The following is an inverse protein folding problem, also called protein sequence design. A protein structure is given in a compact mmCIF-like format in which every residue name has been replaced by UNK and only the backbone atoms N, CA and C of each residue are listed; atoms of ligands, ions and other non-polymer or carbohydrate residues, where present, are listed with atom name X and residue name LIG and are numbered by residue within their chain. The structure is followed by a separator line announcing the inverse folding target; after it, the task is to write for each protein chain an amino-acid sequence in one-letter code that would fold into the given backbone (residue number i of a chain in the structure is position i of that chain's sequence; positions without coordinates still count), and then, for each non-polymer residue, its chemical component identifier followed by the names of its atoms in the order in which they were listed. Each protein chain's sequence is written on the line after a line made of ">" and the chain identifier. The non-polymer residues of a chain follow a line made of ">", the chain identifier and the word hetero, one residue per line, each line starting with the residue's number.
data_IF_844115283311
#
_entry.id   IF_844115283311
#
_cell.length_a   1.000
_cell.length_b   1.000
_cell.length_c   1.000
_cell.angle_alpha   90.00
_cell.angle_beta   90.00
_cell.angle_gamma   90.00
#
_symmetry.space_group_name_H-M   'P 1'
#
loop_
_entity.id
_entity.type
_entity.pdbx_description
1 polymer ?
#
# COMPACT_ATOMS: atom_id res chain seq x y z
N UNK A 1 -12.54 -5.60 -7.93
CA UNK A 1 -11.13 -6.08 -8.61
C UNK A 1 -10.44 -5.07 -6.98
N UNK A 2 -9.22 -6.02 -6.56
CA UNK A 2 -8.43 -5.17 -5.07
C UNK A 2 -7.19 -4.74 -6.40
N UNK A 3 -7.01 -3.84 -5.56
CA UNK A 3 -5.83 -2.96 -5.83
C UNK A 3 -4.57 -2.36 -4.99
N UNK A 4 -3.46 -1.86 -6.01
CA UNK A 4 -2.51 -1.52 -4.89
C UNK A 4 -1.62 -2.05 -4.12
N UNK A 5 -0.92 -1.29 -2.93
CA UNK A 5 -0.13 -2.27 -1.91
C UNK A 5 -0.69 -2.89 -1.21
N UNK A 6 -1.47 -2.84 -0.89
CA UNK A 6 -2.62 -3.42 0.14
C UNK A 6 -3.56 -4.16 -0.06
N UNK A 7 -3.94 -4.19 -1.38
CA UNK A 7 -5.08 -5.02 -2.10
C UNK A 7 -6.28 -4.66 -1.38
N UNK A 8 -6.78 -3.57 -1.53
CA UNK A 8 -8.21 -3.21 -0.68
C UNK A 8 -9.56 -3.35 -1.90
N UNK A 9 -10.39 -3.37 -1.64
CA UNK A 9 -11.27 -4.04 -3.05
C UNK A 9 -12.30 -2.41 -2.53
N UNK A 10 -12.71 -1.99 -3.25
CA UNK A 10 -13.34 -0.63 -4.35
C UNK A 10 -14.01 -0.42 -2.64
N UNK A 11 -15.37 -1.27 -2.53
CA UNK A 11 -16.01 -0.99 -1.16
C UNK A 11 -15.25 -0.88 0.14
N UNK A 12 -14.35 -1.56 0.40
CA UNK A 12 -13.64 -1.00 1.58
C UNK A 12 -12.63 -0.13 1.82
N UNK A 13 -12.20 -0.09 0.67
CA UNK A 13 -11.54 1.53 -0.03
C UNK A 13 -12.09 2.82 0.66
N UNK A 14 -13.48 2.54 0.16
CA UNK A 14 -14.22 4.05 0.34
C UNK A 14 -14.99 3.93 1.58
N UNK A 15 -15.37 2.93 2.32
CA UNK A 15 -15.87 2.58 3.56
C UNK A 15 -14.56 3.49 4.39
N UNK A 16 -13.12 3.16 4.31
CA UNK A 16 -12.01 3.97 5.15
C UNK A 16 -11.36 4.93 4.28
N UNK A 17 -11.89 5.65 3.37
CA UNK A 17 -12.52 7.36 3.12
C UNK A 17 -11.00 7.10 2.14
N UNK A 18 -10.71 6.24 1.36
CA UNK A 18 -10.00 6.60 0.10
C UNK A 18 -10.86 7.10 -1.02
N UNK A 19 -10.56 8.31 -2.06
CA UNK A 19 -10.87 8.55 -3.09
C UNK A 19 -10.76 7.26 -4.54
N UNK A 20 -11.79 7.22 -5.40
CA UNK A 20 -11.89 6.48 -6.55
C UNK A 20 -12.56 7.19 -7.66
N UNK A 21 -12.40 7.90 -8.46
CA UNK A 21 -12.91 8.27 -9.88
C UNK A 21 -12.41 7.53 -10.63
N UNK A 22 -13.08 8.16 -12.05
CA UNK A 22 -12.53 8.39 -13.25
C UNK A 22 -10.91 7.96 -13.80
N UNK A 23 -10.06 9.10 -13.17
CA UNK A 23 -9.45 9.87 -13.00
C UNK A 23 -8.45 9.59 -11.65
N UNK A 24 -8.69 9.29 -10.69
CA UNK A 24 -8.01 8.85 -9.36
C UNK A 24 -8.34 7.82 -8.61
N UNK A 25 -7.34 7.10 -8.03
CA UNK A 25 -7.71 5.74 -7.69
C UNK A 25 -6.55 5.57 -6.37
N UNK A 26 -6.91 6.19 -4.97
CA UNK A 26 -5.62 6.64 -4.16
C UNK A 26 -5.72 5.27 -3.28
N UNK A 27 -6.21 4.14 -3.53
CA UNK A 27 -5.70 2.75 -3.12
C UNK A 27 -4.07 2.63 -3.60
N UNK A 28 -3.96 2.98 -4.94
CA UNK A 28 -2.39 3.53 -5.26
C UNK A 28 -1.95 4.22 -4.97
N UNK A 29 -2.04 5.38 -3.57
CA UNK A 29 -1.00 6.01 -3.25
C UNK A 29 -0.56 5.38 -2.17
N UNK A 30 0.24 4.64 -1.93
CA UNK A 30 0.72 4.23 -0.79
C UNK A 30 0.24 4.64 0.64
N UNK A 31 0.68 5.49 1.03
CA UNK A 31 0.47 6.51 2.70
C UNK A 31 -0.79 6.38 2.72
N UNK A 32 -1.62 7.05 2.11
CA UNK A 32 -3.19 6.71 1.83
C UNK A 32 -3.48 5.71 1.95
N UNK A 33 -3.26 4.56 1.35
CA UNK A 33 -3.56 3.43 1.28
C UNK A 33 -3.34 2.67 2.33
N UNK A 34 -2.24 2.89 3.42
CA UNK A 34 -1.35 2.45 4.28
C UNK A 34 -2.72 3.02 5.41
N UNK A 35 -3.00 4.18 5.69
CA UNK A 35 -3.66 4.56 6.75
C UNK A 35 -5.06 4.11 6.60
N UNK A 36 -5.59 3.57 5.53
CA UNK A 36 -6.73 3.33 5.25
C UNK A 36 -6.44 1.68 5.72
N UNK A 37 -5.77 1.16 5.43
CA UNK A 37 -5.56 -0.11 6.06
C UNK A 37 -5.20 -0.45 7.34
N UNK A 38 -4.80 0.83 8.02
CA UNK A 38 -4.34 0.34 9.41
C UNK A 38 -5.75 1.01 10.26
N UNK A 39 -6.67 1.70 9.60
CA UNK A 39 -8.22 1.98 10.09
C UNK A 39 -8.95 0.62 9.91
N UNK A 40 -8.61 -0.31 9.11
CA UNK A 40 -9.46 -1.59 9.09
C UNK A 40 -8.93 -2.38 9.88
N UNK A 41 -7.46 -2.21 10.14
CA UNK A 41 -6.73 -2.95 11.31
C UNK A 41 -7.22 -3.23 12.26
N UNK A 42 -7.45 -1.90 12.93
CA UNK A 42 -7.71 -1.29 14.00
C UNK A 42 -9.12 -1.92 14.47
N UNK A 43 -10.30 -1.51 13.72
CA UNK A 43 -11.33 -2.03 13.45
C UNK A 43 -11.83 -3.56 13.67
N UNK A 44 -11.01 -3.98 12.61
CA UNK A 44 -11.01 -5.51 13.11
C UNK A 44 -10.32 -6.01 14.91
N UNK A 45 -9.12 -5.32 15.02
CA UNK A 45 -8.57 -5.46 16.53
C UNK A 45 -9.40 -5.50 17.88
N UNK A 46 -10.46 -4.25 17.59
CA UNK A 46 -11.44 -3.86 18.63
C UNK A 46 -12.59 -5.25 18.64
N UNK A 47 -12.56 -5.23 17.20
CA UNK A 47 -14.41 -5.97 17.23
C UNK A 47 -13.19 -7.88 17.51
N UNK A 48 -12.22 -8.55 17.47
CA UNK A 48 -11.88 -9.96 17.63
C UNK A 48 -10.68 -10.03 18.94
N UNK A 49 -9.78 -8.90 19.18
CA UNK A 49 -8.71 -9.14 20.32
C UNK A 49 -7.84 -9.61 19.84
N UNK A 50 -7.39 -10.27 18.82
CA UNK A 50 -6.76 -11.00 18.54
C UNK A 50 -6.17 -10.68 17.45
N UNK A 51 -4.60 -10.74 16.95
CA UNK A 51 -3.79 -10.08 15.71
C UNK A 51 -3.80 -11.25 14.54
N UNK A 52 -4.41 -12.92 14.75
CA UNK A 52 -4.40 -13.53 13.84
C UNK A 52 -6.12 -13.53 13.14
N UNK A 53 -6.44 -13.40 14.07
CA UNK A 53 -8.14 -13.17 13.57
C UNK A 53 -8.28 -11.88 12.90
N UNK A 54 -7.49 -10.84 13.36
CA UNK A 54 -7.56 -9.76 12.10
C UNK A 54 -6.91 -9.78 11.05
N UNK A 55 -5.75 -10.41 10.77
CA UNK A 55 -4.92 -11.05 9.89
C UNK A 55 -6.08 -12.01 8.80
N UNK A 56 -6.26 -13.35 9.77
CA UNK A 56 -7.43 -13.81 8.57
C UNK A 56 -8.82 -12.97 8.06
N UNK A 57 -9.49 -11.74 8.81
CA UNK A 57 -10.31 -11.34 8.62
C UNK A 57 -9.76 -10.41 7.33
N UNK A 58 -8.78 -9.83 7.41
CA UNK A 58 -8.19 -8.82 5.93
C UNK A 58 -8.23 -9.57 4.92
N UNK A 59 -7.23 -10.70 5.09
CA UNK A 59 -7.58 -11.64 3.97
C UNK A 59 -9.05 -12.10 3.52
N UNK A 60 -9.99 -12.52 4.45
CA UNK A 60 -11.44 -13.27 3.90
C UNK A 60 -12.30 -12.33 4.17
N UNK A 61 -12.26 -11.30 4.72
CA UNK A 61 -13.62 -10.35 5.59
C UNK A 61 -13.80 -10.30 6.69
N UNK A 62 -14.34 -9.51 7.41
CA UNK A 62 -14.48 -9.52 8.79
C UNK A 62 -15.76 -10.31 8.80
N UNK A 63 -16.80 -9.94 8.06
CA UNK A 63 -17.97 -10.90 8.00
C UNK A 63 -18.02 -12.49 8.07
N UNK A 64 -17.00 -12.49 6.79
CA UNK A 64 -16.84 -13.95 6.43
C UNK A 64 -16.03 -14.71 7.83
N UNK A 65 -15.45 -14.35 8.19
CA UNK A 65 -14.24 -14.26 9.62
C UNK A 65 -15.85 -14.63 10.90
N UNK A 66 -16.50 -13.33 10.64
CA UNK A 66 -17.47 -13.88 12.27
C UNK A 66 -18.03 -15.06 11.97
N UNK A 67 -18.95 -14.88 10.29
CA UNK A 67 -19.79 -15.86 10.03
C UNK A 67 -19.55 -17.43 10.34
N UNK A 68 -18.28 -17.92 9.82
CA UNK A 68 -17.71 -18.59 10.25
C UNK A 68 -17.27 -19.18 11.76
N UNK A 69 -16.63 -18.53 12.95
CA UNK A 69 -16.97 -18.31 14.38
C UNK A 69 -18.09 -18.95 14.80
N UNK A 70 -19.03 -18.65 14.14
CA UNK A 70 -20.44 -18.70 14.56
C UNK A 70 -20.42 -20.31 13.99
N UNK A 71 -20.25 -20.36 12.68
CA UNK A 71 -21.08 -21.81 12.30
C UNK A 71 -20.00 -23.12 12.85
N UNK A 72 -18.65 -22.64 13.16
CA UNK A 72 -17.89 -24.27 13.44
C UNK A 72 -18.14 -23.52 15.05
N UNK A 73 -18.26 -23.02 15.99
CA UNK A 73 -18.21 -22.91 17.54
C UNK A 73 -16.88 -22.68 17.46
N UNK A 74 -16.51 -21.93 17.05
CA UNK A 74 -15.41 -21.55 17.30
C UNK A 74 -14.69 -20.22 17.79
N UNK A 75 -13.11 -19.91 18.52
CA UNK A 75 -13.01 -18.75 19.35
C UNK A 75 -11.20 -17.97 18.57
N UNK A 76 -11.20 -19.01 17.76
CA UNK A 76 -9.81 -18.67 16.93
C UNK A 76 -9.70 -19.03 15.87
N UNK A 77 -9.28 -18.01 15.27
CA UNK A 77 -8.80 -18.69 13.70
C UNK A 77 -7.81 -19.81 13.27
N UNK A 78 -7.24 -20.12 14.62
CA UNK A 78 -6.61 -21.50 14.28
C UNK A 78 -7.41 -22.49 14.47
N UNK A 79 -8.30 -22.60 15.16
CA UNK A 79 -9.51 -23.69 15.16
C UNK A 79 -10.71 -23.53 14.01
N UNK A 80 -10.49 -22.58 12.65
CA UNK A 80 -11.15 -22.56 12.15
C UNK A 80 -11.26 -23.27 10.61
N UNK A 81 -12.11 -24.11 10.11
CA UNK A 81 -11.38 -24.90 8.65
C UNK A 81 -11.61 -23.72 7.60
N UNK A 82 -10.68 -22.97 6.85
CA UNK A 82 -11.07 -21.85 5.98
C UNK A 82 -10.30 -22.41 4.93
N UNK A 83 -10.85 -21.81 3.78
CA UNK A 83 -9.90 -21.85 2.63
C UNK A 83 -8.34 -21.72 2.52
N UNK A 84 -7.62 -22.59 1.76
CA UNK A 84 -6.50 -22.63 1.86
C UNK A 84 -5.30 -21.30 2.32
N UNK A 85 -6.08 -20.55 1.20
CA UNK A 85 -5.19 -19.51 1.04
C UNK A 85 -5.35 -17.96 2.33
N UNK A 86 -6.62 -18.59 3.46
CA UNK A 86 -6.55 -17.66 4.04
C UNK A 86 -5.97 -18.44 5.25
N UNK A 87 -5.65 -19.66 5.53
CA UNK A 87 -5.39 -20.31 6.32
C UNK A 87 -3.98 -20.06 6.48
N UNK A 88 -3.10 -20.23 5.00
CA UNK A 88 -1.61 -20.43 4.96
C UNK A 88 -1.26 -18.44 5.28
N UNK A 89 -2.10 -17.78 4.84
CA UNK A 89 -2.15 -16.40 5.00
C UNK A 89 -1.55 -15.76 6.65
N UNK A 90 -1.98 -16.41 7.51
CA UNK A 90 -1.43 -16.04 9.02
C UNK A 90 0.23 -16.71 9.25
N UNK A 91 -0.12 -18.33 8.96
CA UNK A 91 1.46 -18.57 9.02
C UNK A 91 2.59 -17.86 8.08
N UNK A 92 2.03 -17.52 6.96
CA UNK A 92 2.68 -16.74 6.19
C UNK A 92 3.61 -15.23 6.42
N UNK A 93 2.39 -14.55 7.38
CA UNK A 93 2.96 -13.44 8.06
C UNK A 93 3.48 -13.99 9.22
N UNK A 94 3.32 -14.73 9.80
CA UNK A 94 4.32 -14.97 11.17
C UNK A 94 6.15 -15.95 11.05
N UNK A 95 5.73 -16.19 9.68
CA UNK A 95 7.10 -17.22 9.03
C UNK A 95 7.69 -15.65 8.06
N UNK A 96 7.08 -14.74 7.79
CA UNK A 96 7.62 -12.97 7.32
C UNK A 96 8.44 -12.41 8.55
N UNK A 97 7.25 -12.23 9.62
CA UNK A 97 7.60 -12.01 10.61
C UNK A 97 9.09 -11.92 11.22
N UNK A 98 9.47 -13.43 12.07
CA UNK A 98 10.64 -13.80 11.84
C UNK A 98 12.00 -13.76 10.95
N UNK A 99 11.90 -13.82 9.78
CA UNK A 99 12.68 -13.49 8.88
C UNK A 99 12.99 -11.95 8.99
N UNK A 100 12.19 -10.81 9.09
CA UNK A 100 12.60 -9.58 9.27
C UNK A 100 13.06 -8.98 11.14
N UNK A 101 12.85 -10.03 11.64
CA UNK A 101 13.54 -9.53 13.15
C UNK A 101 14.71 -10.53 13.24
N UNK A 102 14.73 -11.34 12.83
CA UNK A 102 15.98 -11.66 12.77
C UNK A 102 16.71 -12.53 11.86
N UNK A 103 17.10 -11.20 10.56
CA UNK A 103 17.36 -11.15 9.14
C UNK A 103 18.78 -12.24 9.14
N UNK A 104 19.52 -12.05 9.86
CA UNK A 104 20.95 -12.52 10.13
C UNK A 104 20.73 -14.17 10.74
N UNK A 105 20.05 -14.92 11.08
CA UNK A 105 19.40 -16.08 11.17
C UNK A 105 18.99 -16.92 10.03
N UNK A 106 18.53 -16.39 8.93
CA UNK A 106 18.27 -16.74 7.78
C UNK A 106 19.55 -16.35 6.24
N UNK A 107 20.48 -15.73 6.50
CA UNK A 107 21.83 -15.56 6.17
C UNK A 107 21.94 -13.94 5.33
N UNK A 108 20.81 -13.12 6.13
CA UNK A 108 20.12 -12.31 5.21
C UNK A 108 21.86 -10.71 5.95
N UNK A 109 22.37 -10.91 5.55
CA UNK A 109 23.17 -9.27 6.21
C UNK A 109 22.86 -8.08 5.30
N UNK A 110 22.29 -7.26 6.35
CA UNK A 110 22.02 -5.80 5.78
C UNK A 110 22.78 -4.81 6.44
N UNK A 111 23.36 -4.08 5.38
CA UNK A 111 24.32 -2.79 5.95
C UNK A 111 23.28 -1.83 5.59
N UNK A 112 23.23 -0.34 6.29
CA UNK A 112 22.81 0.93 6.30
C UNK A 112 23.07 1.40 4.62
N UNK A 113 24.16 0.94 3.94
CA UNK A 113 24.65 1.16 2.56
C UNK A 113 23.64 0.50 1.47
N UNK A 114 23.21 -0.49 1.95
CA UNK A 114 22.56 -1.90 1.20
C UNK A 114 20.88 -1.12 1.24
N UNK A 115 20.47 -0.18 2.29
CA UNK A 115 19.16 0.18 2.12
C UNK A 115 19.16 0.99 0.93
N UNK A 116 17.67 1.19 0.23
CA UNK A 116 17.11 2.40 -0.73
C UNK A 116 16.90 3.33 -0.09
N UNK A 117 17.42 4.46 -0.55
CA UNK A 117 17.18 5.92 -0.08
C UNK A 117 15.66 6.26 -0.47
N UNK A 118 14.95 7.08 0.19
CA UNK A 118 13.33 8.28 -0.31
C UNK A 118 14.64 9.30 -1.19
N UNK A 119 13.74 9.06 -2.22
CA UNK A 119 13.97 9.72 -3.25
C UNK A 119 12.89 11.31 -2.64
N UNK A 120 13.96 12.67 -2.85
CA UNK A 120 12.76 13.40 -2.66
C UNK A 120 11.90 14.09 -3.35
N UNK A 121 11.17 14.56 -3.09
CA UNK A 121 9.92 15.30 -3.70
C UNK A 121 9.68 16.35 -3.00
N UNK A 122 9.15 17.61 -3.78
CA UNK A 122 8.36 18.85 -3.82
C UNK A 122 6.93 18.10 -3.88
N UNK A 123 5.95 18.52 -2.92
CA UNK A 123 4.55 18.59 -2.84
C UNK A 123 4.08 19.87 -3.33
N UNK A 124 3.31 19.42 -4.64
CA UNK A 124 2.22 20.65 -5.37
C UNK A 124 1.23 20.56 -5.08
N UNK A 125 0.79 21.51 -4.14
CA UNK A 125 -1.17 21.20 -4.09
C UNK A 125 -2.25 21.98 -5.66
N UNK A 126 -2.69 20.90 -5.76
CA UNK A 126 -3.87 21.00 -6.80
C UNK A 126 -5.12 20.93 -6.62
N UNK A 127 -6.04 22.35 -6.67
CA UNK A 127 -7.31 22.28 -6.99
C UNK A 127 -8.24 22.51 -7.57
N UNK A 128 -7.25 22.51 -9.01
CA UNK A 128 -8.31 22.92 -10.34
C UNK A 128 -7.69 21.53 -11.32
N UNK A 129 -8.90 21.80 -12.06
CA UNK A 129 -8.35 20.20 -12.91
C UNK A 129 -7.49 20.65 -14.02
N UNK A 130 -6.71 19.98 -14.17
CA UNK A 130 -5.31 19.51 -15.06
C UNK A 130 -6.00 18.45 -16.17
N UNK A 131 -6.00 19.23 -17.29
CA UNK A 131 -6.50 18.31 -18.60
C UNK A 131 -5.57 17.76 -18.89
N UNK A 132 -4.01 18.31 -19.15
CA UNK A 132 -2.93 17.43 -19.74
C UNK A 132 -1.81 17.08 -18.77
N UNK A 133 -1.13 15.94 -18.10
CA UNK A 133 -0.84 15.87 -17.10
C UNK A 133 0.92 15.67 -17.57
N UNK A 134 0.85 15.46 -19.01
CA UNK A 134 2.07 15.59 -19.71
C UNK A 134 2.43 16.91 -19.87
N UNK A 135 1.60 18.02 -19.63
CA UNK A 135 2.19 19.23 -20.32
C UNK A 135 2.58 19.98 -18.68
N UNK A 136 1.74 19.29 -17.89
CA UNK A 136 2.20 19.50 -16.21
C UNK A 136 3.72 18.87 -16.03
N UNK A 137 3.83 17.74 -15.89
CA UNK A 137 4.91 17.07 -16.25
C UNK A 137 6.30 17.90 -16.48
N UNK A 138 6.11 18.53 -17.57
CA UNK A 138 6.76 19.19 -18.46
C UNK A 138 7.81 20.50 -17.75
N UNK A 139 5.81 20.97 -17.22
CA UNK A 139 6.38 22.50 -16.72
C UNK A 139 7.25 22.04 -15.49
N UNK A 140 7.00 21.10 -14.88
CA UNK A 140 7.52 20.77 -13.44
C UNK A 140 8.66 20.20 -13.67
N UNK A 141 9.46 20.17 -14.81
CA UNK A 141 10.82 19.96 -15.43
C UNK A 141 11.40 18.34 -14.88
N UNK A 142 9.70 17.61 -15.25
CA UNK A 142 10.26 16.09 -15.15
C UNK A 142 9.21 15.21 -16.21
N UNK A 143 9.61 14.06 -16.43
CA UNK A 143 8.50 13.28 -17.37
C UNK A 143 6.96 12.45 -16.90
N UNK A 144 6.31 12.75 -18.37
CA UNK A 144 5.00 11.95 -17.51
C UNK A 144 5.56 10.52 -16.74
N UNK A 145 6.73 9.97 -17.38
CA UNK A 145 6.58 8.60 -16.86
C UNK A 145 7.12 8.91 -15.12
N UNK A 146 8.14 9.25 -14.82
CA UNK A 146 8.19 10.07 -13.75
C UNK A 146 6.96 10.39 -12.78
N UNK A 147 5.98 11.49 -13.28
CA UNK A 147 5.29 12.11 -12.83
C UNK A 147 4.19 10.79 -12.29
N UNK A 148 4.00 9.90 -13.04
CA UNK A 148 3.36 8.68 -12.86
C UNK A 148 3.40 7.44 -12.24
N UNK A 149 5.02 7.43 -11.88
CA UNK A 149 5.88 6.78 -10.62
C UNK A 149 5.55 7.49 -9.44
N UNK A 150 5.94 8.31 -9.38
CA UNK A 150 5.63 8.86 -8.04
C UNK A 150 4.10 9.38 -7.62
N UNK A 151 3.04 9.39 -8.68
CA UNK A 151 1.88 9.55 -7.92
C UNK A 151 1.01 8.32 -8.88
N UNK A 152 1.28 7.36 -8.61
CA UNK A 152 0.74 5.82 -9.48
C UNK A 152 -0.81 6.10 -8.79
N UNK A 153 -1.41 6.85 -8.07
CA UNK A 153 -3.05 6.90 -8.25
C UNK A 153 -3.53 7.63 -8.95
N UNK A 154 -2.95 8.75 -9.56
CA UNK A 154 -3.10 9.44 -11.00
C UNK A 154 -3.67 8.02 -11.88
N UNK A 155 -4.63 8.41 -12.24
CA UNK A 155 -5.20 7.03 -13.30
C UNK A 155 -5.49 6.82 -14.86
N UNK A 156 -5.77 8.65 -15.06
CA UNK A 156 -5.97 9.06 -16.52
C UNK A 156 -4.98 9.73 -16.95
N UNK A 157 -4.69 11.00 -18.23
CA UNK A 157 -3.82 11.73 -18.71
C UNK A 157 -4.44 12.53 -18.09
N UNK A 158 -5.77 12.87 -17.62
CA UNK A 158 -5.91 14.29 -16.62
C UNK A 158 -6.02 13.83 -15.14
N UNK A 159 -6.17 14.51 -14.54
CA UNK A 159 -6.86 14.73 -13.29
C UNK A 159 -7.94 15.99 -12.91
N UNK A 160 -9.17 15.13 -12.71
CA UNK A 160 -10.28 15.76 -12.51
C UNK A 160 -10.50 16.14 -10.90
N UNK A 161 -10.67 17.09 -10.23
CA UNK A 161 -10.52 17.35 -8.84
C UNK A 161 -11.61 17.71 -8.11
N UNK A 162 -12.95 17.26 -9.20
CA UNK A 162 -13.88 17.45 -8.22
C UNK A 162 -14.33 18.42 -7.21
N UNK A 163 -13.70 19.36 -7.06
CA UNK A 163 -13.90 20.48 -5.99
C UNK A 163 -12.71 20.17 -4.81
N UNK A 164 -12.17 19.00 -4.93
CA UNK A 164 -10.88 18.31 -3.77
C UNK A 164 -9.69 18.84 -4.33
N UNK A 165 -9.02 19.23 -3.12
CA UNK A 165 -7.41 19.31 -3.55
C UNK A 165 -6.60 18.03 -3.06
N UNK A 166 -5.49 18.02 -4.23
CA UNK A 166 -4.56 16.65 -4.51
C UNK A 166 -3.34 17.64 -4.26
N UNK A 167 -2.46 16.26 -3.54
CA UNK A 167 -1.21 16.35 -3.26
C UNK A 167 -0.44 15.80 -4.75
N UNK A 168 0.56 16.52 -5.31
CA UNK A 168 0.85 15.68 -6.39
C UNK A 168 2.52 15.91 -6.22
N UNK A 169 3.21 14.58 -5.82
CA UNK A 169 4.57 14.57 -5.66
C UNK A 169 5.79 15.04 -6.89
N UNK A 170 6.47 15.63 -7.08
CA UNK A 170 7.14 15.93 -7.83
C UNK A 170 8.84 15.56 -7.43
N UNK A 171 9.33 14.35 -8.10
CA UNK A 171 10.75 14.06 -7.53
C UNK A 171 11.86 15.02 -8.12
N UNK A 172 13.09 15.24 -7.24
CA UNK A 172 13.79 16.17 -7.51
C UNK A 172 15.14 15.43 -7.81
N UNK A 173 15.47 15.92 -9.57
CA UNK A 173 15.91 15.63 -10.33
C UNK A 173 17.30 14.85 -9.47
N UNK A 174 18.11 15.80 -9.20
CA UNK A 174 19.40 15.28 -8.26
C UNK A 174 19.27 13.96 -7.36
N UNK A 175 18.01 13.79 -7.05
CA UNK A 175 17.89 11.83 -6.23
C UNK A 175 17.87 10.87 -6.86
N UNK A 176 16.68 10.99 -8.29
CA UNK A 176 16.27 10.19 -8.70
C UNK A 176 17.54 9.45 -9.46
N UNK A 177 18.80 9.80 -10.12
CA UNK A 177 19.59 9.29 -10.03
C UNK A 177 20.53 8.71 -9.08
N UNK A 178 20.60 7.72 -8.01
CA UNK A 178 21.50 7.25 -7.24
C UNK A 178 22.38 6.42 -7.68
N UNK A 179 23.60 7.28 -7.75
CA UNK A 179 24.63 6.94 -8.13
C UNK A 179 25.58 6.47 -6.53
N UNK A 180 25.58 5.07 -6.43
CA UNK A 180 26.34 4.19 -5.75
C UNK A 180 27.48 4.31 -6.22
N UNK A 181 28.87 4.85 -5.31
CA UNK A 181 30.08 5.36 -5.73
C UNK A 181 30.52 3.81 -5.71
N UNK A 182 30.45 2.95 -5.35
CA UNK A 182 30.56 1.59 -4.89
C UNK A 182 29.89 -0.01 -5.39
N UNK A 183 28.93 0.38 -6.61
CA UNK A 183 28.15 -0.98 -7.06
C UNK A 183 29.11 -2.11 -7.56
N UNK A 184 29.94 -2.72 -6.83
CA UNK A 184 30.32 -3.97 -7.44
C UNK A 184 29.34 -5.18 -7.91
N UNK A 185 29.47 -5.05 -9.40
CA UNK A 185 28.54 -6.03 -9.81
C UNK A 185 29.41 -7.28 -9.41
N UNK A 186 28.75 -8.46 -8.84
CA UNK A 186 29.66 -9.76 -8.77
C UNK A 186 29.20 -10.07 -9.90
N UNK A 187 30.22 -10.41 -10.49
CA UNK A 187 30.26 -11.40 -11.41
C UNK A 187 30.26 -12.94 -11.12
#
# INVERSE_FOLDING_TARGET
>A
RAVGTWQLLEGTARQYGLTITSTVDERCDVTKATEAACRYLKAAYEKYGDWAMVASSYNAGMGRISGELVKQDADSSFDLWLVEETTRYVYRIMAIKQIFEAPYKYGFVLRAQDLYKPIACESVAVSTDIQDLSGFAKKNGITYADLKRFNPWLRDRKLLTAGKTYTIRIPKESDMYYKTPNTYVHN
#
